data_IF_075653676900
#
_entry.id   IF_075653676900
#
_cell.length_a   1.000
_cell.length_b   1.000
_cell.length_c   1.000
_cell.angle_alpha   90.00
_cell.angle_beta   90.00
_cell.angle_gamma   90.00
#
_symmetry.space_group_name_H-M   'P 1'
#
loop_
_entity.id
_entity.type
_entity.pdbx_description
1 polymer ?
#
# COMPACT_ATOMS: atom_id res chain seq x y z
N UNK A 1 15.02 -8.82 5.38
CA UNK A 1 15.23 -7.91 4.54
C UNK A 1 16.32 -6.99 4.30
N UNK A 2 17.18 -6.90 5.19
CA UNK A 2 18.11 -6.04 5.47
C UNK A 2 19.16 -6.48 4.41
N UNK A 3 19.55 -7.60 4.18
CA UNK A 3 20.13 -8.24 3.51
C UNK A 3 20.01 -7.64 1.80
N UNK A 4 18.80 -7.23 1.40
CA UNK A 4 18.74 -6.31 -0.10
C UNK A 4 19.53 -5.30 -0.23
N UNK A 5 19.94 -4.49 1.34
CA UNK A 5 20.55 -3.19 1.15
C UNK A 5 21.72 -3.14 0.31
N UNK A 6 22.48 -3.76 -0.05
CA UNK A 6 24.01 -4.25 -0.71
C UNK A 6 23.82 -4.53 -2.29
N UNK A 7 22.44 -4.99 -2.56
CA UNK A 7 22.22 -4.85 -3.83
C UNK A 7 21.27 -4.12 -3.92
N UNK A 8 20.58 -3.53 -3.71
CA UNK A 8 19.94 -2.22 -3.81
C UNK A 8 21.09 -1.29 -4.04
N UNK A 9 21.85 -0.90 -3.20
CA UNK A 9 22.84 0.08 -3.35
C UNK A 9 23.56 -0.17 -4.65
N UNK A 10 24.14 -1.46 -5.31
CA UNK A 10 24.99 -1.19 -6.35
C UNK A 10 23.83 -1.22 -7.29
N UNK A 11 22.90 -1.46 -7.86
CA UNK A 11 21.86 -1.18 -8.66
C UNK A 11 21.74 0.05 -9.23
N UNK A 12 21.35 1.05 -8.04
CA UNK A 12 20.98 2.23 -7.71
C UNK A 12 22.52 3.05 -8.41
N UNK A 13 23.59 2.71 -7.69
CA UNK A 13 24.61 3.32 -7.99
C UNK A 13 24.94 3.68 -9.15
N UNK A 14 25.01 2.00 -10.04
CA UNK A 14 25.06 1.54 -11.77
C UNK A 14 23.99 2.54 -12.52
N UNK A 15 22.70 2.80 -11.92
CA UNK A 15 22.10 3.21 -13.05
C UNK A 15 22.25 5.07 -13.19
N UNK A 16 23.01 5.76 -11.56
CA UNK A 16 23.05 7.07 -11.41
C UNK A 16 24.78 7.15 -12.30
N UNK A 17 25.49 5.97 -12.28
CA UNK A 17 26.33 6.68 -12.57
C UNK A 17 26.57 6.61 -14.27
N UNK A 18 25.78 5.48 -14.75
CA UNK A 18 25.38 4.92 -16.14
C UNK A 18 24.56 6.20 -16.96
N UNK A 19 23.82 7.13 -16.46
CA UNK A 19 22.88 7.92 -16.55
C UNK A 19 21.70 7.64 -17.17
N UNK A 20 21.67 6.38 -16.94
CA UNK A 20 20.34 6.05 -17.29
C UNK A 20 18.89 6.46 -16.65
N UNK A 21 18.92 6.81 -15.25
CA UNK A 21 17.58 7.49 -14.63
C UNK A 21 18.64 8.08 -13.99
N UNK A 22 17.44 9.63 -14.15
CA UNK A 22 17.84 11.39 -13.26
C UNK A 22 17.55 10.86 -11.63
N UNK A 23 17.02 9.96 -11.16
CA UNK A 23 16.54 9.47 -9.91
C UNK A 23 16.42 8.52 -9.40
N UNK A 24 16.55 8.03 -8.37
CA UNK A 24 16.46 6.53 -7.45
C UNK A 24 15.21 7.05 -6.15
N UNK A 25 14.08 6.46 -6.53
CA UNK A 25 12.94 6.52 -5.19
C UNK A 25 13.33 5.38 -4.34
N UNK A 26 13.50 5.34 -3.18
CA UNK A 26 14.05 4.78 -2.14
C UNK A 26 13.18 4.99 -0.87
N UNK A 27 14.09 4.58 0.22
CA UNK A 27 13.35 4.90 1.15
C UNK A 27 15.05 5.36 2.08
N UNK A 28 14.92 6.18 3.13
CA UNK A 28 16.04 6.22 4.19
C UNK A 28 15.31 5.60 5.67
N UNK A 29 16.40 5.65 6.36
CA UNK A 29 15.94 5.88 7.73
C UNK A 29 15.61 7.28 8.48
N UNK A 30 14.63 6.94 9.07
CA UNK A 30 13.86 7.95 10.04
C UNK A 30 14.14 8.11 11.04
N UNK A 31 14.28 9.50 11.36
CA UNK A 31 14.47 9.90 13.15
C UNK A 31 13.70 9.11 13.55
N UNK A 32 12.88 8.54 13.37
CA UNK A 32 12.22 8.33 14.68
C UNK A 32 11.58 6.04 14.41
N UNK A 33 11.95 5.20 15.36
CA UNK A 33 12.18 3.91 14.83
C UNK A 33 10.93 3.94 14.18
N UNK A 34 10.71 2.64 13.49
CA UNK A 34 9.90 2.08 12.24
C UNK A 34 9.65 3.43 11.30
N UNK A 35 9.71 4.36 11.15
CA UNK A 35 9.30 5.75 10.85
C UNK A 35 10.26 6.06 9.57
N UNK A 36 10.70 4.70 8.67
CA UNK A 36 11.23 4.74 6.99
C UNK A 36 10.19 5.74 6.44
N UNK A 37 11.15 6.80 5.43
CA UNK A 37 11.15 7.96 5.12
C UNK A 37 11.22 7.72 3.45
N UNK A 38 10.16 7.97 2.61
CA UNK A 38 10.48 7.84 0.88
C UNK A 38 11.77 9.10 0.62
N UNK A 39 12.96 8.45 0.14
CA UNK A 39 13.84 9.31 -0.14
C UNK A 39 14.19 9.05 -1.77
N UNK A 40 14.86 10.14 -2.55
CA UNK A 40 15.08 10.67 -3.66
C UNK A 40 16.32 10.73 -3.88
N UNK A 41 17.12 9.70 -4.23
CA UNK A 41 18.78 9.82 -4.48
C UNK A 41 19.09 10.47 -6.06
N UNK A 42 19.62 11.80 -6.23
CA UNK A 42 19.69 12.27 -7.18
C UNK A 42 21.46 11.75 -7.59
N UNK A 43 22.36 11.66 -6.76
CA UNK A 43 23.36 11.47 -6.69
C UNK A 43 24.57 9.91 -6.58
N UNK A 44 25.18 9.72 -6.81
CA UNK A 44 25.69 8.76 -6.66
C UNK A 44 26.02 9.00 -4.97
N UNK A 45 26.31 9.82 -4.47
CA UNK A 45 26.72 10.04 -3.19
C UNK A 45 25.68 10.03 -2.17
N UNK A 46 23.95 10.44 -2.42
CA UNK A 46 23.19 9.75 -1.92
C UNK A 46 22.76 8.54 -1.80
N UNK A 47 23.15 7.41 -2.97
CA UNK A 47 22.69 6.59 -2.89
C UNK A 47 23.02 5.44 -1.33
N UNK A 48 24.12 6.18 -0.58
CA UNK A 48 24.43 5.60 0.67
C UNK A 48 23.40 5.79 1.48
N UNK A 49 22.42 6.79 1.60
CA UNK A 49 21.56 7.13 2.34
C UNK A 49 20.23 5.94 2.04
N UNK A 50 20.17 5.21 1.19
CA UNK A 50 19.31 4.11 0.40
C UNK A 50 19.52 3.19 1.85
N UNK A 51 17.98 2.62 2.23
CA UNK A 51 17.57 1.76 3.24
C UNK A 51 16.37 1.03 2.94
N UNK A 52 16.21 -0.03 3.62
CA UNK A 52 15.40 -1.13 3.37
C UNK A 52 15.15 -2.14 4.55
N UNK A 53 14.39 -2.66 5.22
CA UNK A 53 14.04 -3.24 6.35
C UNK A 53 12.57 -3.15 5.84
N UNK A 54 11.46 -4.15 6.96
CA UNK A 54 10.50 -4.65 7.26
C UNK A 54 9.50 -3.01 7.63
N UNK A 55 10.04 -1.69 8.01
CA UNK A 55 9.18 -0.81 7.75
C UNK A 55 8.94 0.34 6.68
N UNK A 56 9.23 -0.11 5.75
CA UNK A 56 9.49 0.28 3.99
C UNK A 56 7.88 0.16 3.74
N UNK A 57 6.99 0.30 4.55
CA UNK A 57 5.46 0.24 4.23
C UNK A 57 5.10 0.90 3.60
N UNK A 58 5.07 2.15 2.99
CA UNK A 58 4.53 2.99 2.12
C UNK A 58 4.27 1.77 1.15
N UNK A 59 3.49 2.95 -0.04
CA UNK A 59 3.51 2.69 -1.46
C UNK A 59 4.17 3.45 -1.87
N UNK A 60 5.86 3.39 -2.53
CA UNK A 60 6.44 4.32 -3.63
C UNK A 60 5.73 4.70 -4.78
N UNK A 61 4.58 3.62 -5.29
CA UNK A 61 3.98 4.35 -6.65
C UNK A 61 3.07 5.64 -6.24
N UNK A 62 3.08 5.94 -5.15
CA UNK A 62 1.88 7.44 -4.52
C UNK A 62 3.13 8.60 -5.47
N UNK A 63 4.49 8.33 -4.96
CA UNK A 63 5.21 9.33 -5.67
C UNK A 63 5.65 9.48 -6.81
N UNK A 64 5.04 8.67 -8.19
CA UNK A 64 5.26 8.64 -8.93
C UNK A 64 4.78 9.71 -10.42
N UNK A 65 3.40 9.59 -9.87
CA UNK A 65 2.07 10.75 -10.65
C UNK A 65 2.74 12.15 -10.77
N UNK A 66 2.40 12.17 -12.02
CA UNK A 66 3.16 13.84 -13.08
C UNK A 66 4.76 13.93 -12.58
N UNK A 67 5.56 12.52 -12.42
CA UNK A 67 6.85 13.14 -12.86
C UNK A 67 7.23 12.70 -14.08
N UNK A 68 8.18 13.86 -14.72
CA UNK A 68 8.74 13.57 -16.43
C UNK A 68 10.18 12.98 -16.18
N UNK A 69 10.46 12.76 -14.99
CA UNK A 69 11.97 12.52 -15.31
C UNK A 69 11.99 10.98 -15.25
N UNK A 70 13.49 10.22 -15.99
CA UNK A 70 13.50 8.97 -15.78
C UNK A 70 13.92 8.56 -14.24
N UNK A 71 12.98 7.61 -13.97
CA UNK A 71 13.31 7.14 -12.60
C UNK A 71 13.26 5.96 -12.36
N UNK A 72 14.49 5.39 -11.08
CA UNK A 72 14.31 4.12 -10.94
C UNK A 72 13.11 4.10 -9.59
N UNK A 73 12.46 3.42 -9.36
CA UNK A 73 12.12 2.77 -8.06
C UNK A 73 12.11 1.31 -7.15
N UNK A 74 12.62 1.40 -6.17
CA UNK A 74 12.71 0.26 -5.54
C UNK A 74 11.24 -0.20 -4.89
N UNK A 75 10.90 -0.93 -5.46
CA UNK A 75 9.34 -1.71 -5.45
C UNK A 75 8.79 -3.09 -5.10
N UNK A 76 8.23 -3.14 -3.98
CA UNK A 76 7.48 -4.74 -3.97
C UNK A 76 6.87 -5.16 -4.37
N UNK A 77 5.60 -6.24 -4.26
CA UNK A 77 5.19 -7.14 -5.18
C UNK A 77 3.98 -6.04 -5.10
N UNK A 78 2.83 -5.67 -3.98
CA UNK A 78 2.06 -4.55 -4.04
C UNK A 78 2.46 -3.34 -4.76
N UNK A 79 3.76 -2.37 -4.56
CA UNK A 79 4.09 -1.30 -5.38
C UNK A 79 3.96 -1.77 -6.98
N UNK A 80 4.50 -2.58 -7.35
CA UNK A 80 4.84 -2.65 -8.69
C UNK A 80 3.25 -2.79 -9.19
N UNK A 81 2.14 -3.84 -8.87
CA UNK A 81 0.95 -3.79 -8.93
C UNK A 81 0.00 -2.62 -9.34
N UNK A 82 0.32 -1.42 -8.53
CA UNK A 82 -0.11 0.23 -8.17
C UNK A 82 0.73 0.91 -9.29
N UNK A 83 1.90 0.52 -9.63
CA UNK A 83 2.85 1.05 -10.61
C UNK A 83 1.90 0.14 -12.04
N UNK A 84 1.50 -1.03 -12.12
CA UNK A 84 0.99 -1.11 -13.18
C UNK A 84 -0.35 -0.66 -13.51
N UNK A 85 -1.34 -0.14 -12.20
CA UNK A 85 -2.10 0.65 -12.74
C UNK A 85 -2.13 2.08 -12.75
N UNK A 86 -0.94 2.50 -12.49
CA UNK A 86 -0.68 4.04 -13.12
C UNK A 86 -0.59 3.65 -14.39
N UNK A 87 0.55 2.99 -15.35
CA UNK A 87 0.91 2.86 -16.43
C UNK A 87 -0.60 2.92 -17.09
N UNK A 88 -1.28 1.71 -17.18
CA UNK A 88 -2.57 1.55 -17.59
C UNK A 88 -3.91 2.39 -17.45
N UNK A 89 -3.23 3.48 -16.65
CA UNK A 89 -4.44 4.53 -16.68
C UNK A 89 -3.34 5.98 -17.18
N UNK A 90 -2.50 5.38 -17.86
CA UNK A 90 -1.93 6.88 -18.50
C UNK A 90 -0.86 8.03 -17.25
N UNK A 91 -1.40 7.41 -16.02
CA UNK A 91 -0.65 8.08 -15.03
C UNK A 91 0.95 8.64 -14.93
N UNK A 92 1.57 7.39 -15.47
CA UNK A 92 3.05 7.06 -15.49
C UNK A 92 3.34 6.31 -17.08
N UNK A 93 4.24 6.47 -18.03
CA UNK A 93 4.53 5.73 -19.05
C UNK A 93 5.92 4.35 -18.31
N UNK A 94 5.72 3.70 -19.11
CA UNK A 94 6.84 2.23 -18.62
C UNK A 94 8.37 2.69 -18.51
N UNK A 95 8.60 3.29 -20.07
CA UNK A 95 9.82 3.81 -20.48
C UNK A 95 10.51 4.87 -19.88
N UNK A 96 9.71 5.43 -18.84
CA UNK A 96 10.31 6.71 -17.82
C UNK A 96 10.84 5.81 -16.68
N UNK A 97 10.43 4.70 -16.59
CA UNK A 97 10.63 3.58 -15.31
C UNK A 97 11.99 2.65 -15.54
N UNK A 98 12.28 2.50 -14.17
CA UNK A 98 13.19 1.76 -14.33
C UNK A 98 12.80 1.10 -12.54
N UNK A 99 12.17 -0.32 -12.54
CA UNK A 99 11.82 -1.16 -11.60
C UNK A 99 12.38 -1.80 -10.74
N UNK A 100 13.42 -1.50 -9.74
CA UNK A 100 14.23 -2.50 -8.64
C UNK A 100 13.19 -3.05 -8.07
N UNK A 101 13.26 -4.44 -8.11
CA UNK A 101 12.22 -5.36 -7.80
C UNK A 101 12.68 -5.83 -6.42
N UNK A 102 12.09 -5.62 -5.41
CA UNK A 102 11.95 -6.13 -4.19
C UNK A 102 11.02 -7.69 -4.01
N UNK A 103 11.08 -9.10 -4.06
CA UNK A 103 10.67 -9.77 -3.53
C UNK A 103 10.46 -9.59 -1.70
N UNK A 104 9.29 -9.62 -1.39
CA UNK A 104 8.81 -9.20 -0.15
C UNK A 104 8.53 -9.76 1.01
N UNK A 105 8.68 -10.31 2.48
CA UNK A 105 8.94 -11.08 3.27
C UNK A 105 7.56 -10.44 4.25
N UNK A 106 6.71 -9.81 3.76
CA UNK A 106 5.77 -8.66 4.38
C UNK A 106 6.49 -7.71 5.35
N UNK A 107 5.80 -6.40 5.73
CA UNK A 107 5.56 -5.44 6.55
C UNK A 107 5.52 -5.57 7.80
N UNK A 108 6.11 -4.98 8.79
CA UNK A 108 5.57 -4.85 10.05
C UNK A 108 4.20 -3.40 10.61
N UNK A 109 3.48 -4.14 12.04
CA UNK A 109 2.66 -3.04 12.07
C UNK A 109 3.38 -1.92 12.99
N UNK A 110 3.84 -1.10 12.94
CA UNK A 110 4.42 -0.04 14.22
C UNK A 110 3.31 -0.15 15.15
N UNK A 111 2.28 -0.39 14.84
CA UNK A 111 1.21 -0.16 15.98
C UNK A 111 1.04 -1.56 16.49
N UNK A 112 0.77 -2.01 16.23
CA UNK A 112 0.91 -3.67 16.87
C UNK A 112 2.05 -3.67 18.26
N UNK A 113 3.23 -3.35 17.23
CA UNK A 113 5.06 -3.49 18.38
C UNK A 113 4.26 -2.58 19.19
N UNK A 114 4.11 -1.25 19.30
CA UNK A 114 3.77 -0.22 20.36
C UNK A 114 3.04 -0.67 21.18
N UNK A 115 2.43 -1.18 20.82
CA UNK A 115 1.19 -1.94 21.58
C UNK A 115 1.84 -2.36 22.82
N UNK A 116 2.46 -3.63 22.10
CA UNK A 116 3.35 -4.45 22.99
C UNK A 116 4.09 -3.55 24.01
N UNK A 117 4.45 -2.78 23.94
CA UNK A 117 5.49 -2.29 24.54
C UNK A 117 4.81 -0.63 25.16
N UNK A 118 3.45 -1.07 25.43
CA UNK A 118 2.71 0.42 26.44
C UNK A 118 3.64 0.49 27.64
N UNK A 119 4.05 2.13 27.33
CA UNK A 119 4.43 2.67 28.70
C UNK A 119 5.78 2.65 28.20
N UNK A 120 6.54 1.91 27.54
CA UNK A 120 8.09 1.93 27.65
C UNK A 120 8.76 2.81 25.82
N UNK A 121 9.49 3.79 26.19
CA UNK A 121 10.28 3.76 24.55
C UNK A 121 10.49 3.12 23.41
N UNK A 122 10.50 2.99 23.30
CA UNK A 122 11.39 1.91 21.82
C UNK A 122 12.44 2.84 21.31
N UNK A 123 13.58 2.17 20.95
CA UNK A 123 14.68 3.82 20.96
C UNK A 123 15.41 2.65 19.48
N UNK A 124 14.78 1.55 19.05
CA UNK A 124 15.49 0.95 17.61
C UNK A 124 14.54 -0.38 17.58
N UNK A 125 14.47 -0.86 16.22
CA UNK A 125 13.80 -2.19 15.82
C UNK A 125 14.67 -2.70 14.85
N UNK A 126 15.30 -3.48 15.14
CA UNK A 126 15.58 -4.42 13.50
C UNK A 126 15.07 -5.58 13.73
N UNK A 127 15.98 -6.45 12.36
CA UNK A 127 15.17 -7.13 12.06
C UNK A 127 16.67 -8.15 12.14
N UNK A 128 16.52 -10.37 12.27
CA UNK A 128 17.71 -10.61 11.53
C UNK A 128 16.59 -12.56 11.49
N UNK A 129 16.67 -12.60 10.11
CA UNK A 129 15.75 -13.50 9.74
C UNK A 129 14.30 -13.54 10.08
N UNK A 130 13.70 -14.54 10.30
CA UNK A 130 12.63 -14.59 11.02
C UNK A 130 12.18 -13.49 11.97
N UNK A 131 13.18 -13.05 12.76
CA UNK A 131 12.40 -12.11 14.27
C UNK A 131 12.78 -10.93 13.82
N UNK A 132 12.13 -10.35 14.92
CA UNK A 132 12.12 -8.87 15.07
C UNK A 132 13.00 -8.62 16.60
N UNK A 133 14.00 -7.99 16.11
CA UNK A 133 14.43 -7.31 17.81
C UNK A 133 14.19 -5.95 17.93
N UNK A 134 13.08 -5.71 19.40
CA UNK A 134 12.68 -4.42 19.83
C UNK A 134 13.73 -3.78 20.98
N UNK A 135 14.27 -2.93 20.72
CA UNK A 135 15.03 -2.56 21.89
C UNK A 135 14.65 -0.78 22.40
N UNK A 136 14.79 -0.97 23.67
CA UNK A 136 14.72 0.42 24.11
C UNK A 136 15.31 0.35 25.67
N UNK A 137 15.40 1.40 26.60
CA UNK A 137 15.77 2.15 27.65
C UNK A 137 15.55 0.59 28.95
N UNK A 138 16.74 -0.43 28.89
CA UNK A 138 16.55 -1.49 30.03
C UNK A 138 15.96 -2.52 29.53
N UNK A 139 15.58 -2.31 28.55
CA UNK A 139 14.94 -3.97 27.69
C UNK A 139 15.06 -4.34 26.29
N UNK A 140 15.71 -5.28 25.80
CA UNK A 140 15.45 -5.94 24.22
C UNK A 140 14.73 -7.20 24.04
N UNK A 141 13.96 -7.00 23.52
CA UNK A 141 13.08 -8.30 23.25
C UNK A 141 12.89 -9.11 21.67
N UNK A 142 12.39 -10.14 21.25
CA UNK A 142 12.88 -10.26 20.21
C UNK A 142 11.46 -11.25 20.18
N UNK A 143 10.37 -11.10 19.14
CA UNK A 143 9.31 -11.29 18.60
C UNK A 143 9.27 -12.28 17.09
N UNK A 144 8.82 -13.51 16.79
CA UNK A 144 8.87 -13.46 15.52
C UNK A 144 7.91 -12.49 14.46
N UNK A 145 8.49 -12.49 13.58
CA UNK A 145 7.80 -11.31 12.57
C UNK A 145 6.52 -11.84 11.97
N UNK A 146 6.25 -13.21 12.02
CA UNK A 146 4.53 -13.47 11.51
C UNK A 146 3.61 -12.83 12.49
N UNK A 147 4.49 -12.51 14.39
CA UNK A 147 3.40 -12.35 15.04
C UNK A 147 2.94 -10.42 14.90
N UNK A 148 3.59 -10.07 14.41
CA UNK A 148 4.15 -8.41 14.10
C UNK A 148 3.63 -7.99 12.64
N UNK A 149 3.47 -8.68 11.82
CA UNK A 149 3.25 -8.49 10.51
C UNK A 149 1.67 -7.30 10.24
N UNK A 150 1.88 -6.85 9.40
CA UNK A 150 1.04 -5.85 9.27
C UNK A 150 -0.76 -6.60 8.75
N UNK A 151 -1.69 -6.52 8.83
CA UNK A 151 -3.04 -7.31 8.47
C UNK A 151 -3.06 -7.57 7.21
N UNK A 152 -2.50 -6.79 6.06
CA UNK A 152 -2.09 -7.06 4.82
C UNK A 152 -0.94 -7.61 4.45
N UNK A 153 -0.11 -7.62 5.26
CA UNK A 153 0.73 -8.38 5.12
C UNK A 153 0.93 -10.33 5.15
N UNK A 154 -0.24 -10.32 6.38
CA UNK A 154 -0.29 -11.78 7.12
C UNK A 154 -1.10 -12.22 6.32
N UNK A 155 -1.95 -11.91 5.06
CA UNK A 155 -2.65 -12.51 4.37
C UNK A 155 -2.27 -12.38 2.71
N UNK A 156 -1.26 -11.78 2.48
CA UNK A 156 -0.83 -11.23 1.40
C UNK A 156 -0.71 -12.98 0.23
N UNK A 157 -0.72 -12.57 -1.03
CA UNK A 157 -0.69 -13.68 -1.97
C UNK A 157 0.50 -12.78 -2.95
N UNK A 158 0.59 -11.74 -2.88
CA UNK A 158 1.77 -11.19 -3.98
C UNK A 158 2.78 -10.79 -3.52
N UNK A 159 3.61 -11.61 -2.95
CA UNK A 159 5.19 -11.11 -2.37
C UNK A 159 5.81 -10.68 -3.60
N UNK A 160 6.06 -10.98 -5.03
CA UNK A 160 6.47 -10.65 -5.64
C UNK A 160 6.57 -9.77 -6.54
N UNK A 161 7.44 -8.98 -7.69
CA UNK A 161 7.36 -8.17 -7.40
C UNK A 161 6.49 -8.64 -9.42
N UNK A 162 5.24 -7.66 -9.59
CA UNK A 162 4.71 -8.59 -11.07
C UNK A 162 5.48 -8.25 -12.13
N UNK A 163 5.69 -6.47 -12.41
CA UNK A 163 6.94 -6.12 -13.32
C UNK A 163 7.63 -5.41 -12.44
N UNK A 164 9.59 -5.76 -13.31
CA UNK A 164 10.59 -5.11 -12.56
C UNK A 164 11.62 -5.03 -13.85
N UNK A 165 12.74 -4.52 -13.72
CA UNK A 165 13.98 -4.40 -14.75
C UNK A 165 14.70 -5.08 -14.43
N UNK A 166 15.13 -5.34 -12.68
CA UNK A 166 15.81 -6.07 -11.75
C UNK A 166 15.48 -5.85 -10.35
N UNK A 167 15.88 -7.44 -10.13
CA UNK A 167 15.68 -7.65 -8.90
C UNK A 167 16.37 -8.26 -7.99
N UNK A 168 16.40 -7.57 -6.56
CA UNK A 168 17.68 -7.21 -5.71
C UNK A 168 18.16 -8.68 -4.67
N UNK A 169 16.85 -9.95 -5.03
CA UNK A 169 17.15 -11.08 -4.23
C UNK A 169 16.63 -12.12 -5.15
N UNK A 170 16.45 -13.36 -4.92
CA UNK A 170 15.73 -14.65 -5.29
C UNK A 170 13.96 -14.22 -4.98
N UNK A 171 13.04 -15.09 -6.02
CA UNK A 171 11.77 -14.84 -5.59
C UNK A 171 11.57 -15.58 -4.35
N UNK A 172 10.61 -14.97 -3.57
CA UNK A 172 10.02 -15.97 -2.73
C UNK A 172 8.98 -16.96 -3.17
N UNK A 173 8.64 -17.88 -2.16
CA UNK A 173 7.52 -18.55 -2.10
C UNK A 173 5.63 -17.72 -1.77
N UNK A 174 5.12 -17.86 -2.73
CA UNK A 174 4.02 -17.47 -2.38
C UNK A 174 2.64 -17.68 -2.08
N UNK A 175 2.18 -17.65 -0.64
CA UNK A 175 1.38 -18.91 -0.66
C UNK A 175 -0.05 -19.25 -1.52
N UNK A 176 -0.29 -20.30 -1.17
CA UNK A 176 -1.67 -20.77 -2.36
C UNK A 176 -2.66 -21.00 -0.87
N UNK A 177 -3.90 -21.19 -1.52
CA UNK A 177 -5.31 -21.29 -0.66
C UNK A 177 -5.02 -20.49 0.57
N UNK A 178 -5.11 -19.24 0.47
CA UNK A 178 -5.25 -18.37 1.25
C UNK A 178 -6.59 -17.57 1.52
N UNK A 179 -7.44 -17.66 2.49
CA UNK A 179 -8.58 -16.86 2.05
C UNK A 179 -8.73 -15.62 3.23
N UNK A 180 -8.30 -14.64 2.05
CA UNK A 180 -8.60 -13.22 2.14
C UNK A 180 -9.42 -12.75 2.22
N UNK A 181 -10.82 -13.31 2.79
CA UNK A 181 -12.04 -12.57 2.96
C UNK A 181 -13.01 -12.80 3.98
N UNK A 182 -12.48 -13.76 4.74
CA UNK A 182 -13.22 -14.01 6.04
C UNK A 182 -13.26 -12.93 7.53
N UNK A 183 -12.73 -12.19 7.16
CA UNK A 183 -13.15 -11.19 7.89
C UNK A 183 -14.89 -9.65 7.11
N UNK A 184 -14.27 -10.46 6.29
CA UNK A 184 -15.80 -10.20 4.98
C UNK A 184 -16.64 -10.33 4.98
N UNK A 185 -16.52 -11.38 4.71
CA UNK A 185 -16.96 -12.80 4.90
C UNK A 185 -18.44 -12.62 5.98
N UNK A 186 -17.61 -12.36 7.31
CA UNK A 186 -18.36 -12.32 8.53
C UNK A 186 -19.52 -10.59 8.78
N UNK A 187 -18.52 -10.00 7.95
CA UNK A 187 -19.54 -8.78 7.75
C UNK A 187 -20.80 -8.53 6.35
N UNK A 188 -20.32 -9.30 5.68
CA UNK A 188 -21.80 -9.85 4.44
C UNK A 188 -22.76 -10.66 5.57
N UNK A 189 -22.93 -11.23 6.37
CA UNK A 189 -23.49 -12.23 7.06
C UNK A 189 -24.64 -11.26 7.93
N UNK A 190 -24.06 -10.19 8.14
CA UNK A 190 -24.78 -9.24 9.30
C UNK A 190 -26.34 -8.71 8.34
N UNK A 191 -27.22 -8.52 9.35
CA UNK A 191 -28.12 -7.76 9.01
C UNK A 191 -27.82 -6.14 8.31
N UNK A 192 -28.53 -5.41 7.61
CA UNK A 192 -28.79 -4.44 6.83
C UNK A 192 -28.54 -3.16 8.22
N UNK A 193 -28.80 -3.57 9.59
CA UNK A 193 -29.00 -2.37 10.78
C UNK A 193 -27.77 -2.43 11.08
N UNK A 194 -27.27 -4.26 11.83
CA UNK A 194 -26.02 -4.54 12.49
C UNK A 194 -24.63 -3.94 11.63
N UNK A 195 -24.93 -3.73 10.18
CA UNK A 195 -23.91 -3.92 9.33
C UNK A 195 -23.55 -2.42 9.67
N UNK A 196 -24.52 -1.37 9.25
CA UNK A 196 -24.87 -0.08 9.22
C UNK A 196 -24.13 0.16 10.58
N UNK A 197 -24.65 -0.21 11.76
CA UNK A 197 -23.94 0.12 12.92
C UNK A 197 -22.22 -0.07 12.94
N UNK A 198 -22.30 -1.42 12.75
CA UNK A 198 -20.58 -1.41 12.43
C UNK A 198 -20.49 -0.91 11.84
N UNK A 199 -20.17 -0.13 10.70
CA UNK A 199 -19.58 0.98 9.93
C UNK A 199 -19.57 2.64 10.61
N UNK A 200 -20.81 2.77 11.33
CA UNK A 200 -21.03 3.64 11.97
C UNK A 200 -20.08 4.01 12.87
N UNK A 201 -19.61 2.99 13.90
CA UNK A 201 -18.87 2.64 14.83
C UNK A 201 -17.35 2.49 14.66
N UNK A 202 -16.83 1.84 13.66
CA UNK A 202 -15.87 1.95 12.97
C UNK A 202 -15.42 3.29 12.11
N UNK A 203 -16.47 4.04 11.41
CA UNK A 203 -15.64 5.34 11.26
C UNK A 203 -15.83 6.80 12.41
N UNK A 204 -16.10 6.12 13.80
CA UNK A 204 -16.64 6.97 14.38
C UNK A 204 -15.49 8.11 14.79
N UNK A 205 -14.18 6.99 14.80
CA UNK A 205 -12.63 8.36 15.22
C UNK A 205 -12.25 8.86 14.43
N UNK A 206 -12.72 9.00 13.63
CA UNK A 206 -12.16 9.39 12.52
C UNK A 206 -12.01 10.96 12.52
N UNK A 207 -11.50 11.89 12.55
CA UNK A 207 -10.95 13.31 12.63
C UNK A 207 -10.96 13.59 10.89
N UNK A 208 -11.35 12.93 9.88
CA UNK A 208 -10.84 13.69 8.35
C UNK A 208 -9.86 14.01 8.17
N UNK A 209 -8.71 13.91 8.64
CA UNK A 209 -7.11 14.31 8.35
C UNK A 209 -6.64 13.84 6.97
N UNK A 210 -7.60 13.13 6.16
CA UNK A 210 -7.13 12.55 4.58
C UNK A 210 -6.08 11.88 4.61
N UNK A 211 -5.52 11.38 6.01
CA UNK A 211 -3.80 10.85 5.54
C UNK A 211 -4.57 9.52 4.60
N UNK A 212 -5.01 8.95 4.93
CA UNK A 212 -5.44 7.69 4.07
C UNK A 212 -5.75 8.04 2.54
N UNK A 213 -6.35 8.98 2.05
CA UNK A 213 -6.53 9.30 0.89
C UNK A 213 -5.32 9.86 0.13
N UNK A 214 -4.43 10.88 0.97
CA UNK A 214 -3.01 11.05 0.66
C UNK A 214 -2.09 10.09 0.51
N UNK A 215 -2.20 9.16 1.34
CA UNK A 215 -0.90 8.00 0.92
C UNK A 215 -1.65 7.29 -0.20
N UNK A 216 -2.69 7.40 -0.43
CA UNK A 216 -3.18 6.26 -1.12
C UNK A 216 -2.46 6.26 -2.86
N UNK A 217 -1.89 5.58 -3.78
CA UNK A 217 -1.49 5.82 -5.08
C UNK A 217 -2.45 5.76 -6.10
N UNK A 218 -3.80 5.59 -5.86
CA UNK A 218 -4.75 5.58 -6.65
C UNK A 218 -5.76 7.00 -6.56
N UNK A 219 -5.02 8.08 -5.38
CA UNK A 219 -5.79 9.25 -5.11
C UNK A 219 -5.58 10.19 -6.19
N UNK A 220 -5.27 10.19 -6.88
CA UNK A 220 -4.68 11.20 -8.09
C UNK A 220 -5.03 12.12 -8.98
N UNK A 221 -6.56 12.16 -9.17
CA UNK A 221 -7.73 12.65 -9.68
C UNK A 221 -6.87 14.10 -9.49
N UNK A 222 -7.54 14.75 -10.65
CA UNK A 222 -6.79 16.34 -10.55
C UNK A 222 -7.64 17.08 -9.84
N UNK A 223 -8.89 16.48 -9.62
CA UNK A 223 -10.53 17.28 -8.67
C UNK A 223 -10.68 16.26 -8.14
N UNK A 224 -10.59 16.39 -6.97
CA UNK A 224 -11.09 15.87 -5.55
C UNK A 224 -12.64 16.19 -5.29
N UNK A 225 -13.93 15.40 -5.13
CA UNK A 225 -15.15 15.12 -4.11
C UNK A 225 -14.83 16.16 -2.58
N UNK A 226 -13.62 15.45 -2.54
CA UNK A 226 -13.54 15.96 -0.99
C UNK A 226 -12.86 17.59 -0.97
N UNK A 227 -12.22 18.39 -2.19
CA UNK A 227 -11.79 19.11 -2.48
C UNK A 227 -13.05 20.34 -2.63
N UNK A 228 -13.58 19.53 -4.00
CA UNK A 228 -14.74 20.36 -4.29
C UNK A 228 -15.69 20.91 -3.19
N UNK A 229 -16.16 22.42 -3.13
CA UNK A 229 -17.00 22.66 -2.94
C UNK A 229 -18.67 23.50 -3.51
N UNK A 230 -18.33 22.97 -4.84
CA UNK A 230 -19.42 23.88 -6.08
C UNK A 230 -19.27 22.65 -7.30
N UNK A 231 -20.02 21.58 -7.42
CA UNK A 231 -21.50 20.98 -6.72
C UNK A 231 -20.66 20.75 -5.01
N UNK A 232 -20.87 20.58 -3.85
CA UNK A 232 -20.77 20.01 -2.73
C UNK A 232 -21.52 18.33 -2.88
N UNK A 233 -20.53 17.91 -2.97
CA UNK A 233 -20.83 16.41 -3.02
C UNK A 233 -20.59 15.80 -1.73
N UNK A 234 -19.68 16.10 -1.22
CA UNK A 234 -19.80 15.73 0.46
C UNK A 234 -19.67 16.66 1.46
N UNK A 235 -20.21 16.81 2.65
CA UNK A 235 -19.97 17.38 3.88
C UNK A 235 -18.82 17.95 3.98
N UNK A 236 -17.81 18.79 4.66
CA UNK A 236 -16.89 18.50 5.01
C UNK A 236 -16.52 18.53 6.68
N UNK A 237 -17.48 18.28 7.62
CA UNK A 237 -17.81 18.30 9.49
C UNK A 237 -17.12 16.76 9.38
N UNK A 238 -17.14 16.90 10.76
CA UNK A 238 -16.85 15.37 11.39
C UNK A 238 -18.15 14.76 11.72
N UNK A 239 -19.31 15.31 11.17
CA UNK A 239 -20.91 14.30 11.27
C UNK A 239 -20.76 12.93 10.53
N UNK A 240 -20.94 12.29 11.40
CA UNK A 240 -20.74 11.27 10.83
C UNK A 240 -21.67 10.36 9.53
N UNK A 241 -22.57 11.21 9.65
CA UNK A 241 -22.72 10.92 7.74
C UNK A 241 -21.77 11.77 6.77
N UNK A 242 -21.48 12.84 6.94
CA UNK A 242 -20.19 13.04 6.12
C UNK A 242 -19.06 12.37 6.11
N UNK A 243 -18.72 11.53 7.29
CA UNK A 243 -17.29 10.87 7.47
C UNK A 243 -18.04 9.17 6.47
N UNK A 244 -18.59 8.78 6.68
CA UNK A 244 -19.27 7.74 6.04
C UNK A 244 -19.31 7.88 4.95
N UNK A 245 -19.97 8.19 4.19
CA UNK A 245 -19.96 9.03 3.11
C UNK A 245 -18.41 9.29 2.17
N UNK A 246 -18.01 10.30 2.95
CA UNK A 246 -16.25 9.63 2.28
C UNK A 246 -16.25 8.36 1.96
N UNK A 247 -15.88 7.61 3.07
CA UNK A 247 -15.29 6.20 3.08
C UNK A 247 -15.89 5.42 2.55
N UNK A 248 -17.23 5.58 1.76
CA UNK A 248 -17.93 4.79 0.79
C UNK A 248 -17.77 5.21 -0.83
N UNK A 249 -17.69 6.50 -0.99
CA UNK A 249 -17.34 7.12 -1.95
C UNK A 249 -15.62 7.02 -2.27
N UNK A 250 -14.99 7.07 -1.61
CA UNK A 250 -13.39 6.68 -1.95
C UNK A 250 -13.33 5.34 -2.07
N UNK A 251 -13.77 4.53 -1.30
CA UNK A 251 -13.65 2.85 -1.66
C UNK A 251 -14.48 2.57 -3.14
N UNK A 252 -15.70 2.87 -3.61
CA UNK A 252 -16.08 3.33 -4.85
C UNK A 252 -14.97 3.53 -5.82
N UNK A 253 -14.83 4.72 -6.06
CA UNK A 253 -13.80 5.04 -6.71
C UNK A 253 -12.16 4.54 -6.88
N UNK A 254 -12.29 3.21 -5.74
CA UNK A 254 -10.85 2.09 -5.66
C UNK A 254 -11.18 1.34 -6.18
N UNK A 255 -12.63 1.03 -6.63
CA UNK A 255 -13.31 -0.53 -7.22
C UNK A 255 -12.72 -0.78 -8.21
N UNK A 256 -11.99 -2.11 -8.36
CA UNK A 256 -11.29 -2.85 -9.44
C UNK A 256 -9.46 -1.96 -9.34
N UNK A 257 -9.51 -1.08 -8.84
CA UNK A 257 -8.11 -0.55 -8.78
C UNK A 257 -7.39 -0.82 -7.36
N UNK A 258 -7.69 -1.38 -6.64
CA UNK A 258 -7.24 -1.76 -4.89
C UNK A 258 -6.50 -2.55 -5.19
N UNK A 259 -5.11 -2.51 -4.56
CA UNK A 259 -3.90 -3.95 -5.13
C UNK A 259 -3.91 -4.11 -3.20
N UNK A 260 -4.70 -3.77 -2.75
CA UNK A 260 -4.60 -4.46 -1.37
C UNK A 260 -3.47 -3.89 -0.18
N UNK A 261 -2.77 -2.42 -0.64
CA UNK A 261 -1.48 -2.22 -0.31
C UNK A 261 -1.25 -1.79 0.92
N UNK A 262 -2.24 -1.84 1.98
CA UNK A 262 -2.11 -1.30 3.55
C UNK A 262 -1.77 0.06 3.58
N UNK A 263 -1.01 1.21 2.53
CA UNK A 263 -0.87 2.35 3.23
C UNK A 263 -2.20 2.86 3.65
N UNK A 264 -3.41 3.16 2.95
CA UNK A 264 -4.51 4.06 3.83
C UNK A 264 -4.15 3.86 5.57
N UNK A 265 -4.48 2.21 5.96
CA UNK A 265 -4.28 2.01 7.40
C UNK A 265 -3.29 2.36 8.04
N UNK A 266 -1.85 2.45 7.38
CA UNK A 266 -0.41 2.64 7.83
C UNK A 266 -0.65 4.44 8.26
N UNK A 267 -1.03 4.80 7.30
CA UNK A 267 -1.02 6.33 7.83
C UNK A 267 -2.26 6.84 8.62
N UNK A 268 -3.84 6.01 9.14
CA UNK A 268 -4.50 6.52 9.42
C UNK A 268 -3.98 6.90 11.33
N UNK A 269 -3.74 8.07 11.83
CA UNK A 269 -3.59 8.36 12.91
C UNK A 269 -4.75 7.51 14.06
N UNK A 270 -5.44 7.27 13.87
CA UNK A 270 -6.77 6.78 14.66
C UNK A 270 -6.67 5.42 14.64
N UNK A 271 -6.52 4.55 13.47
CA UNK A 271 -6.14 3.10 13.34
C UNK A 271 -7.14 2.99 12.47
N UNK A 272 -8.00 3.14 12.22
CA UNK A 272 -9.45 2.73 11.23
C UNK A 272 -8.54 1.85 9.99
N UNK A 273 -9.18 0.46 9.98
CA UNK A 273 -8.71 -0.13 9.65
C UNK A 273 -9.54 -0.09 7.94
N UNK A 274 -8.89 0.65 7.04
CA UNK A 274 -9.99 1.26 5.61
C UNK A 274 -10.31 0.32 4.87
N UNK A 275 -8.99 -1.06 5.00
CA UNK A 275 -9.34 -1.80 3.70
C UNK A 275 -10.34 -2.74 3.82
N UNK A 276 -10.93 -2.82 4.46
CA UNK A 276 -12.66 -3.67 5.02
C UNK A 276 -13.64 -3.01 3.48
N UNK A 277 -13.80 -1.76 3.09
CA UNK A 277 -14.35 -1.37 2.17
C UNK A 277 -13.78 -2.15 0.66
N UNK A 278 -12.56 -1.48 0.34
CA UNK A 278 -11.54 -1.96 -0.62
C UNK A 278 -11.41 -3.20 -1.04
N UNK A 279 -11.35 -4.12 0.12
CA UNK A 279 -11.12 -5.70 -0.13
C UNK A 279 -12.68 -6.53 -0.25
N UNK A 280 -13.84 -5.66 -0.18
CA UNK A 280 -15.29 -6.00 -0.05
C UNK A 280 -15.08 -6.14 -1.55
N UNK A 281 -14.90 -4.50 -2.29
CA UNK A 281 -15.07 -4.28 -3.54
C UNK A 281 -14.04 -5.08 -4.23
N UNK A 282 -12.74 -5.96 -3.85
CA UNK A 282 -11.66 -6.37 -4.52
C UNK A 282 -12.44 -7.95 -4.83
N UNK A 283 -13.11 -8.27 -3.58
CA UNK A 283 -13.14 -9.64 -3.70
C UNK A 283 -14.71 -9.70 -4.80
N UNK A 284 -15.56 -8.33 -4.56
CA UNK A 284 -16.32 -8.90 -5.52
C UNK A 284 -16.35 -8.45 -7.47
N UNK A 285 -15.10 -7.55 -7.03
CA UNK A 285 -14.53 -7.50 -8.84
C UNK A 285 -14.06 -8.50 -9.14
N UNK A 286 -13.17 -9.78 -8.18
CA UNK A 286 -12.85 -11.14 -8.51
C UNK A 286 -13.89 -11.71 -8.88
N UNK A 287 -14.82 -11.72 -7.84
CA UNK A 287 -16.11 -12.97 -8.23
C UNK A 287 -17.32 -12.51 -9.25
N UNK A 288 -17.12 -11.41 -9.44
CA UNK A 288 -18.14 -10.94 -10.80
C UNK A 288 -17.43 -10.74 -12.41
N UNK A 289 -16.11 -10.38 -12.17
CA UNK A 289 -15.68 -9.78 -13.20
C UNK A 289 -14.14 -11.32 -13.83
N UNK A 290 -13.66 -11.77 -12.69
CA UNK A 290 -12.70 -12.73 -12.77
C UNK A 290 -10.90 -11.44 -12.45
N UNK A 291 -11.35 -10.36 -12.35
CA UNK A 291 -10.56 -9.77 -12.56
C UNK A 291 -9.74 -9.15 -11.30
N UNK A 292 -8.37 -9.04 -11.46
CA UNK A 292 -7.52 -8.87 -9.84
C UNK A 292 -6.47 -7.46 -10.68
N UNK A 293 -6.34 -6.56 -9.53
CA UNK A 293 -5.79 -5.05 -9.85
C UNK A 293 -4.27 -5.52 -10.05
N UNK A 294 -4.09 -5.14 -10.84
CA UNK A 294 -2.36 -4.79 -11.16
C UNK A 294 -1.64 -5.83 -11.75
N UNK A 295 -2.07 -6.98 -12.10
CA UNK A 295 -1.43 -8.26 -12.49
C UNK A 295 -1.35 -8.37 -13.98
N UNK A 296 -1.43 -7.24 -14.45
CA UNK A 296 -1.26 -7.17 -16.33
C UNK A 296 -1.08 -5.86 -16.62
N UNK A 297 -0.02 -5.42 -17.62
CA UNK A 297 -0.45 -4.03 -18.52
C UNK A 297 -1.20 -4.21 -19.73
N UNK A 298 -2.02 -5.60 -20.05
CA UNK A 298 -2.80 -5.50 -21.20
C UNK A 298 -4.67 -5.84 -20.75
N UNK A 299 -4.50 -5.70 -19.43
CA UNK A 299 -5.75 -5.79 -19.01
C UNK A 299 -6.40 -4.71 -18.03
N UNK A 300 -7.67 -3.73 -18.36
CA UNK A 300 -7.61 -2.44 -17.57
C UNK A 300 -8.99 -2.91 -16.67
N UNK A 301 -9.18 -2.07 -15.35
CA UNK A 301 -10.43 -2.59 -14.46
C UNK A 301 -11.77 -2.62 -15.29
N UNK A 302 -12.80 -3.46 -14.73
CA UNK A 302 -13.60 -3.53 -15.38
C UNK A 302 -14.76 -2.87 -15.34
N UNK A 303 -14.47 -1.71 -14.60
CA UNK A 303 -15.45 -0.52 -14.80
C UNK A 303 -14.75 0.87 -15.71
N UNK A 304 -13.25 0.41 -16.21
CA UNK A 304 -13.10 1.01 -17.02
C UNK A 304 -13.24 0.85 -18.46
N UNK A 305 -13.99 -0.23 -18.84
CA UNK A 305 -13.86 -0.76 -20.28
C UNK A 305 -15.38 -2.03 -19.87
N UNK A 306 -16.06 -2.18 -21.41
CA UNK A 306 -17.60 -2.57 -21.66
C UNK A 306 -17.08 -3.80 -22.60
N UNK A 307 -17.70 -5.08 -21.75
CA UNK A 307 -17.69 -6.12 -22.81
C UNK A 307 -19.11 -6.95 -22.60
N UNK A 308 -19.35 -7.17 -24.02
CA UNK A 308 -21.09 -7.95 -23.59
C UNK A 308 -21.51 -9.00 -23.28
N UNK A 309 -20.36 -9.97 -22.63
CA UNK A 309 -20.83 -10.73 -21.70
C UNK A 309 -20.53 -10.14 -20.10
N UNK A 310 -20.30 -9.15 -19.62
CA UNK A 310 -20.38 -8.51 -18.16
C UNK A 310 -21.53 -9.06 -17.44
N UNK A 311 -21.46 -9.19 -16.17
CA UNK A 311 -22.76 -9.97 -15.38
C UNK A 311 -23.58 -8.68 -15.31
N UNK A 312 -24.76 -8.96 -15.87
CA UNK A 312 -26.16 -7.91 -16.00
C UNK A 312 -27.14 -8.27 -14.91
N UNK A 313 -26.90 -8.92 -13.91
CA UNK A 313 -27.69 -9.63 -12.67
C UNK A 313 -28.74 -8.49 -12.73
N UNK A 314 -28.10 -7.28 -12.24
CA UNK A 314 -28.92 -5.96 -11.85
C UNK A 314 -30.12 -4.95 -12.74
N UNK A 315 -29.61 -5.72 -14.09
CA UNK A 315 -31.08 -5.27 -14.86
C UNK A 315 -31.66 -6.25 -15.04
N UNK A 316 -32.85 -6.26 -14.05
CA UNK A 316 -34.18 -6.89 -13.87
C UNK A 316 -35.64 -6.02 -14.84
#
# INVERSE_FOLDING_TARGET
MKEYIPKIKEIARKLLEDNKVDVVLGFRKGTIPMMNEPFLAKSVSDVDQLYWDSNCGINLANYLHKRQEKIAVIAKGCDTRNIVTHIIENQIKRDQLYIIGVPCKGMVDKRQISAMFEGKEIEEVDENGENIIIKGNGFSETVPRAEVLQDNCSICIHHNPVIYDELVGELVEEPKDVDRYDDIQAIEEMSPEERYQYFKDLFSPCIRCYACRNSCPLCYCPTCFVDESRPQWVGKSIDITDVMTFHFLRAFHCAGRCTDCGSCERACPVGIPMRLLTRKLEKDIHELYGYEAGMSLEERPPLDTYRPDDPEFFIK
#
